data_IF_223769891817
#
_entry.id   IF_223769891817
#
_cell.length_a   1.000
_cell.length_b   1.000
_cell.length_c   1.000
_cell.angle_alpha   90.00
_cell.angle_beta   90.00
_cell.angle_gamma   90.00
#
_symmetry.space_group_name_H-M   'P 1'
#
loop_
_entity.id
_entity.type
_entity.pdbx_description
1 polymer ?
#
# COMPACT_ATOMS: atom_id res chain seq x y z
N UNK A 1 -4.04 -25.99 -11.89
CA UNK A 1 -3.52 -25.68 -10.57
C UNK A 1 -4.09 -24.40 -10.66
N UNK A 2 -3.59 -23.35 -11.05
CA UNK A 2 -4.14 -22.02 -11.34
C UNK A 2 -5.62 -21.87 -11.46
N UNK A 3 -6.04 -22.55 -12.49
CA UNK A 3 -7.75 -22.10 -12.84
C UNK A 3 -8.19 -22.20 -11.73
N UNK A 4 -8.06 -23.12 -10.66
CA UNK A 4 -8.72 -23.07 -9.76
C UNK A 4 -9.09 -22.19 -8.39
N UNK A 5 -7.49 -22.02 -8.41
CA UNK A 5 -7.34 -20.25 -7.86
C UNK A 5 -7.61 -19.67 -7.95
N UNK A 6 -8.02 -19.25 -9.19
CA UNK A 6 -8.63 -17.93 -9.69
C UNK A 6 -10.40 -17.79 -9.84
N UNK A 7 -10.46 -19.36 -10.06
CA UNK A 7 -11.86 -20.18 -10.04
C UNK A 7 -12.90 -18.99 -8.43
N UNK A 8 -11.97 -19.94 -7.24
CA UNK A 8 -11.82 -20.04 -5.89
C UNK A 8 -11.85 -18.55 -5.60
N UNK A 9 -10.97 -17.65 -5.65
CA UNK A 9 -10.93 -15.98 -5.32
C UNK A 9 -11.85 -15.33 -6.12
N UNK A 10 -12.44 -15.57 -7.51
CA UNK A 10 -13.48 -15.12 -8.00
C UNK A 10 -14.73 -15.11 -7.18
N UNK A 11 -15.12 -16.39 -6.78
CA UNK A 11 -16.31 -16.98 -6.19
C UNK A 11 -16.35 -15.96 -4.62
N UNK A 12 -15.18 -16.56 -3.89
CA UNK A 12 -14.85 -15.59 -2.83
C UNK A 12 -14.51 -13.93 -2.74
N UNK A 13 -14.52 -13.46 -4.06
CA UNK A 13 -15.11 -11.75 -4.47
C UNK A 13 -16.14 -11.44 -4.27
N UNK A 14 -17.30 -12.19 -5.17
CA UNK A 14 -18.68 -12.37 -5.42
C UNK A 14 -19.27 -12.20 -4.48
N UNK A 15 -18.85 -13.86 -3.55
CA UNK A 15 -19.63 -13.82 -2.15
C UNK A 15 -19.60 -12.19 -1.22
N UNK A 16 -18.08 -11.47 -1.05
CA UNK A 16 -18.39 -10.80 -0.05
C UNK A 16 -18.86 -9.09 -0.70
N UNK A 17 -19.21 -9.25 -1.75
CA UNK A 17 -20.30 -8.20 -2.70
C UNK A 17 -21.17 -8.67 -2.28
N UNK A 18 -21.79 -10.00 -2.61
CA UNK A 18 -22.88 -10.19 -2.26
C UNK A 18 -23.36 -10.22 -0.98
N UNK A 19 -22.40 -10.58 0.14
CA UNK A 19 -22.92 -10.41 1.69
C UNK A 19 -22.91 -8.44 2.09
N UNK A 20 -22.26 -7.91 1.61
CA UNK A 20 -22.19 -6.31 1.71
C UNK A 20 -23.76 -5.59 0.97
N UNK A 21 -23.93 -6.18 0.23
CA UNK A 21 -25.18 -6.01 -0.13
C UNK A 21 -26.06 -6.31 0.35
N UNK A 22 -26.47 -7.55 1.15
CA UNK A 22 -27.27 -8.47 2.23
C UNK A 22 -27.74 -7.23 3.37
N UNK A 23 -26.23 -7.19 3.90
CA UNK A 23 -25.93 -6.26 5.23
C UNK A 23 -26.33 -5.08 4.73
N UNK A 24 -26.45 -4.33 3.61
CA UNK A 24 -27.17 -3.01 3.58
C UNK A 24 -28.67 -3.19 3.45
N UNK A 25 -29.20 -4.67 2.77
CA UNK A 25 -30.63 -4.40 2.57
C UNK A 25 -31.40 -4.81 4.11
N UNK A 26 -30.27 -5.27 5.29
CA UNK A 26 -31.15 -5.13 6.32
C UNK A 26 -30.88 -4.02 7.34
N UNK A 27 -30.17 -2.89 6.60
CA UNK A 27 -29.93 -1.34 7.46
C UNK A 27 -31.29 -0.82 6.87
N UNK A 28 -32.04 -1.17 5.93
CA UNK A 28 -33.10 0.03 4.49
C UNK A 28 -32.33 0.77 4.04
N UNK A 29 -30.91 0.35 3.45
CA UNK A 29 -30.18 0.93 3.06
C UNK A 29 -30.70 0.10 1.36
N UNK A 30 -30.31 0.58 0.26
CA UNK A 30 -30.79 0.39 -0.88
C UNK A 30 -29.41 -0.87 -1.35
N UNK A 31 -29.75 -2.16 -1.61
CA UNK A 31 -29.08 -3.20 -1.76
C UNK A 31 -28.17 -2.77 -3.15
N UNK A 32 -28.87 -2.26 -4.03
CA UNK A 32 -27.90 -2.03 -5.56
C UNK A 32 -27.23 -0.87 -5.14
N UNK A 33 -27.18 0.14 -4.57
CA UNK A 33 -26.10 1.40 -4.07
C UNK A 33 -24.71 0.34 -3.24
N UNK A 34 -25.07 -0.30 -2.50
CA UNK A 34 -23.71 -0.90 -1.95
C UNK A 34 -23.30 -2.27 -2.81
N UNK A 35 -23.96 -3.06 -3.94
CA UNK A 35 -23.66 -3.80 -4.05
C UNK A 35 -22.61 -2.87 -5.69
N UNK A 36 -23.39 -2.41 -6.19
CA UNK A 36 -22.41 -1.39 -6.71
C UNK A 36 -21.22 -0.66 -6.63
N UNK A 37 -20.81 -0.18 -5.57
CA UNK A 37 -19.86 0.23 -4.41
C UNK A 37 -18.68 -1.08 -4.05
N UNK A 38 -19.61 -1.78 -3.88
CA UNK A 38 -18.99 -3.28 -3.98
C UNK A 38 -17.84 -3.49 -4.98
N UNK A 39 -18.61 -3.64 -6.45
CA UNK A 39 -17.73 -3.92 -7.36
C UNK A 39 -17.08 -2.99 -8.08
N UNK A 40 -17.14 -1.00 -7.83
CA UNK A 40 -16.43 -0.06 -8.30
C UNK A 40 -15.26 -0.36 -7.36
N UNK A 41 -15.50 -0.28 -6.14
CA UNK A 41 -14.20 -0.07 -5.68
C UNK A 41 -12.88 -0.84 -5.54
N UNK A 42 -12.77 -1.91 -6.14
CA UNK A 42 -11.94 -2.73 -6.07
C UNK A 42 -10.74 -2.12 -7.31
N UNK A 43 -11.90 -1.69 -8.55
CA UNK A 43 -11.25 -1.55 -9.88
C UNK A 43 -11.02 0.08 -9.43
N UNK A 44 -11.37 1.40 -8.66
CA UNK A 44 -11.04 2.57 -8.60
C UNK A 44 -9.43 2.13 -7.62
N UNK A 45 -9.17 0.99 -6.49
CA UNK A 45 -8.47 0.98 -5.58
C UNK A 45 -7.34 0.24 -6.76
N UNK A 46 -7.52 -0.26 -7.94
CA UNK A 46 -6.70 -1.03 -8.96
C UNK A 46 -5.89 0.08 -9.48
N UNK A 47 -6.45 1.21 -10.16
CA UNK A 47 -6.22 2.61 -10.92
C UNK A 47 -5.71 2.99 -9.94
N UNK A 48 -5.60 3.49 -8.56
CA UNK A 48 -5.50 4.01 -7.49
C UNK A 48 -3.43 3.33 -7.92
N UNK A 49 -3.72 2.27 -7.44
CA UNK A 49 -2.55 1.69 -7.38
C UNK A 49 -1.39 1.88 -8.56
N UNK A 50 -2.37 1.65 -9.73
CA UNK A 50 -1.30 1.72 -11.34
C UNK A 50 -1.39 2.85 -11.44
N UNK A 51 -1.72 4.18 -11.25
CA UNK A 51 -1.54 5.47 -11.16
C UNK A 51 -1.01 6.72 -9.95
N UNK A 52 -0.77 5.60 -8.78
CA UNK A 52 -0.53 6.43 -7.86
C UNK A 52 1.09 6.49 -7.93
N UNK A 53 1.82 8.02 -8.47
CA UNK A 53 3.36 7.43 -8.98
C UNK A 53 3.93 7.01 -7.57
N UNK A 54 4.69 5.91 -7.30
CA UNK A 54 5.90 5.64 -6.68
C UNK A 54 6.91 6.53 -6.27
N UNK A 55 6.13 7.18 -5.09
CA UNK A 55 7.12 8.09 -4.12
C UNK A 55 8.43 7.42 -3.43
N UNK A 56 8.72 6.33 -3.97
CA UNK A 56 9.77 5.81 -3.51
C UNK A 56 10.75 5.83 -4.09
N UNK A 57 11.03 6.70 -5.45
CA UNK A 57 12.49 7.49 -5.39
C UNK A 57 13.24 8.09 -4.97
N UNK A 58 12.93 8.82 -4.03
CA UNK A 58 13.44 9.86 -3.15
C UNK A 58 14.03 9.50 -1.73
N UNK A 59 14.37 8.59 -1.50
CA UNK A 59 15.06 7.83 -0.09
C UNK A 59 16.06 7.02 -0.51
N UNK A 60 17.05 7.25 -1.58
CA UNK A 60 18.21 6.77 -1.58
C UNK A 60 19.43 8.42 -2.27
N UNK A 61 19.19 8.81 -1.76
CA UNK A 61 20.56 10.19 -1.79
C UNK A 61 20.25 10.74 -0.69
N UNK A 62 19.88 10.05 0.73
CA UNK A 62 20.57 10.84 2.02
C UNK A 62 21.99 9.90 2.08
N UNK A 63 23.19 10.00 1.50
CA UNK A 63 24.54 9.59 2.04
C UNK A 63 24.65 9.85 2.76
N UNK A 64 25.30 8.76 3.97
CA UNK A 64 25.87 8.90 5.02
C UNK A 64 27.62 8.67 5.01
N UNK A 65 28.03 9.54 4.38
CA UNK A 65 29.41 9.07 3.28
C UNK A 65 30.30 10.88 3.81
N UNK A 66 29.34 11.58 4.06
CA UNK A 66 30.31 13.22 4.50
C UNK A 66 31.03 13.09 5.72
N UNK A 67 30.14 12.56 6.94
CA UNK A 67 30.26 12.70 7.99
C UNK A 67 31.16 11.75 8.98
N UNK A 68 31.66 10.57 7.91
CA UNK A 68 32.62 9.69 8.29
C UNK A 68 34.18 10.49 8.29
N UNK A 69 34.41 11.27 7.01
CA UNK A 69 35.42 12.15 6.99
C UNK A 69 35.58 13.07 7.95
N UNK A 70 34.62 13.93 8.58
CA UNK A 70 34.66 14.99 9.15
C UNK A 70 34.64 14.41 11.00
N UNK A 71 33.66 13.22 10.97
CA UNK A 71 33.89 12.71 12.27
C UNK A 71 35.59 12.03 12.73
N UNK A 72 36.11 11.02 11.57
CA UNK A 72 37.59 10.98 11.76
C UNK A 72 38.19 12.28 12.17
N UNK A 73 38.26 13.35 10.81
CA UNK A 73 39.14 14.71 11.53
C UNK A 73 38.65 15.08 12.55
N UNK A 74 37.48 15.32 13.63
CA UNK A 74 37.39 16.40 14.38
C UNK A 74 37.80 15.30 15.48
N UNK A 75 37.59 14.23 15.74
CA UNK A 75 37.53 13.08 16.79
C UNK A 75 39.14 12.29 16.95
N UNK A 76 39.80 12.33 15.99
CA UNK A 76 40.95 11.54 15.87
C UNK A 76 41.76 12.27 15.44
N UNK A 77 41.81 13.61 15.76
CA UNK A 77 43.33 14.90 15.79
C UNK A 77 43.58 14.63 17.34
N UNK A 78 44.79 13.89 17.58
CA UNK A 78 45.21 13.74 19.50
C UNK A 78 45.28 15.13 20.28
N UNK A 79 44.32 15.51 21.48
CA UNK A 79 44.54 16.59 21.77
C UNK A 79 46.13 16.63 22.32
N UNK A 80 47.07 17.57 22.29
CA UNK A 80 48.51 17.49 21.95
C UNK A 80 48.36 18.09 23.48
N UNK A 81 48.15 17.62 25.03
CA UNK A 81 48.84 17.99 26.20
C UNK A 81 49.52 18.58 26.39
N UNK A 82 50.18 20.15 26.72
CA UNK A 82 51.00 20.47 26.82
C UNK A 82 51.08 20.40 28.54
#
# INVERSE_FOLDING_TARGET
METIYFFTGFLFYLLSVFAAGLMASMQERNFWTWCVIGMVLPFVAAMLLVFLPSGKEKMRLARPVENEELFNHLFLKPVRSR
#
